data_IF_717995631144
#
_entry.id   IF_717995631144
#
_cell.length_a   1.000
_cell.length_b   1.000
_cell.length_c   1.000
_cell.angle_alpha   90.00
_cell.angle_beta   90.00
_cell.angle_gamma   90.00
#
_symmetry.space_group_name_H-M   'P 1'
#
loop_
_entity.id
_entity.type
_entity.pdbx_description
1 polymer ?
#
# COMPACT_ATOMS: atom_id res chain seq x y z
N UNK A 1 4.65 7.78 30.01
CA UNK A 1 4.53 6.25 29.97
C UNK A 1 3.21 6.14 28.96
N UNK A 2 3.31 4.70 28.18
CA UNK A 2 2.43 4.48 27.41
C UNK A 2 1.31 3.37 27.61
N UNK A 3 0.24 3.43 28.85
CA UNK A 3 -0.46 2.49 29.03
C UNK A 3 -0.70 1.31 28.46
N UNK A 4 0.47 -0.29 28.87
CA UNK A 4 0.29 -1.03 28.31
C UNK A 4 -0.96 -1.86 28.27
N UNK A 5 -2.03 -1.65 27.43
CA UNK A 5 -3.12 -2.47 27.22
C UNK A 5 -2.75 -4.01 27.74
N UNK A 6 -3.58 -4.75 28.59
CA UNK A 6 -3.40 -5.99 28.57
C UNK A 6 -3.45 -6.88 27.65
N UNK A 7 -2.65 -7.94 27.43
CA UNK A 7 -2.98 -9.09 26.72
C UNK A 7 -4.09 -9.62 26.45
N UNK A 8 -4.98 -10.04 25.73
CA UNK A 8 -6.19 -11.10 26.01
C UNK A 8 -5.78 -12.49 26.86
N UNK A 9 -6.62 -12.80 27.67
CA UNK A 9 -6.04 -14.12 27.76
C UNK A 9 -5.75 -15.45 27.48
N UNK A 10 -4.68 -15.89 28.05
CA UNK A 10 -4.09 -16.79 26.90
C UNK A 10 -3.02 -16.33 26.01
N UNK A 11 -2.46 -15.51 25.78
CA UNK A 11 -2.10 -14.24 24.69
C UNK A 11 -0.44 -14.13 25.37
N UNK A 12 0.68 -14.19 25.39
CA UNK A 12 1.74 -14.06 25.21
C UNK A 12 2.44 -12.97 24.79
N UNK A 13 2.01 -11.62 24.38
CA UNK A 13 2.15 -10.62 23.34
C UNK A 13 3.59 -10.27 22.91
N UNK A 14 4.48 -10.16 23.85
CA UNK A 14 5.76 -9.85 23.92
C UNK A 14 6.24 -11.06 23.09
N UNK A 15 6.15 -12.36 23.03
CA UNK A 15 6.72 -12.98 22.31
C UNK A 15 6.18 -13.17 21.27
N UNK A 16 4.85 -12.47 20.35
CA UNK A 16 3.94 -12.40 19.34
C UNK A 16 4.44 -11.15 18.36
N UNK A 17 5.19 -10.70 19.41
CA UNK A 17 5.11 -9.10 18.83
C UNK A 17 4.47 -7.67 19.22
N UNK A 18 3.58 -8.11 19.32
CA UNK A 18 2.47 -7.41 20.32
C UNK A 18 3.10 -5.89 20.58
N UNK A 19 2.11 -4.49 20.34
CA UNK A 19 2.62 -3.44 19.98
C UNK A 19 1.48 -2.70 20.29
N UNK A 20 1.73 -1.35 21.54
CA UNK A 20 0.30 -0.09 22.00
C UNK A 20 1.10 0.86 21.82
N UNK A 21 2.46 1.39 20.64
CA UNK A 21 2.78 2.29 20.54
C UNK A 21 2.99 2.59 19.43
N UNK A 22 3.58 3.90 18.97
CA UNK A 22 4.09 4.17 17.74
C UNK A 22 4.60 3.15 16.61
N UNK A 23 4.17 2.60 15.35
CA UNK A 23 4.51 1.94 15.14
C UNK A 23 5.93 2.12 14.19
N UNK A 24 6.06 3.33 13.58
CA UNK A 24 7.31 3.57 12.54
C UNK A 24 8.23 2.94 13.14
N UNK A 25 8.59 3.37 14.55
CA UNK A 25 9.52 2.96 15.65
C UNK A 25 10.20 1.94 15.55
N UNK A 26 8.94 0.69 15.91
CA UNK A 26 8.44 -0.56 16.06
C UNK A 26 9.32 -1.37 14.42
N UNK A 27 8.70 -0.50 13.45
CA UNK A 27 8.73 -0.94 12.04
C UNK A 27 10.18 -1.63 11.75
N UNK A 28 10.92 0.17 11.98
CA UNK A 28 12.77 -0.39 11.80
C UNK A 28 13.26 -1.08 12.61
N UNK A 29 12.83 -1.63 14.02
CA UNK A 29 13.59 -2.72 14.81
C UNK A 29 13.01 -3.93 14.14
N UNK A 30 11.88 -4.44 13.45
CA UNK A 30 11.23 -4.93 12.80
C UNK A 30 12.30 -5.56 11.23
N UNK A 31 12.57 -4.53 10.85
CA UNK A 31 12.83 -4.37 9.37
C UNK A 31 14.12 -4.81 9.87
N UNK A 32 15.11 -4.72 10.73
CA UNK A 32 16.35 -5.41 11.05
C UNK A 32 16.46 -6.54 11.64
N UNK A 33 15.63 -7.11 12.22
CA UNK A 33 15.24 -8.25 12.90
C UNK A 33 14.79 -9.22 11.57
N UNK A 34 14.09 -8.74 10.25
CA UNK A 34 13.89 -9.83 9.46
C UNK A 34 15.43 -10.03 8.50
N UNK A 35 16.02 -8.47 8.38
CA UNK A 35 17.17 -9.21 7.41
C UNK A 35 18.10 -9.81 8.43
N UNK A 36 18.55 -9.64 9.49
CA UNK A 36 19.26 -10.59 10.53
C UNK A 36 18.46 -12.30 10.36
N UNK A 37 17.51 -12.20 10.45
CA UNK A 37 16.90 -13.58 10.52
C UNK A 37 17.37 -14.70 9.02
N UNK A 38 17.15 -13.47 8.19
CA UNK A 38 17.55 -13.77 6.88
C UNK A 38 18.95 -14.59 6.78
N UNK A 39 19.91 -13.60 7.49
CA UNK A 39 21.16 -13.95 7.25
C UNK A 39 21.65 -14.96 8.17
N UNK A 40 21.31 -14.93 9.64
CA UNK A 40 21.94 -16.06 10.68
C UNK A 40 20.78 -17.03 10.33
N UNK A 41 19.57 -17.39 9.37
CA UNK A 41 18.92 -18.79 9.52
C UNK A 41 17.96 -18.35 10.42
N UNK A 42 17.59 -17.70 11.86
CA UNK A 42 16.95 -17.78 12.69
C UNK A 42 15.58 -17.16 12.62
N UNK A 43 14.97 -19.13 12.43
CA UNK A 43 13.63 -18.99 12.35
C UNK A 43 12.51 -18.36 13.39
N UNK A 44 13.19 -18.35 14.68
CA UNK A 44 12.19 -17.82 16.02
C UNK A 44 12.17 -16.54 15.58
N UNK A 45 13.44 -15.76 15.11
CA UNK A 45 13.43 -14.14 14.49
C UNK A 45 12.27 -13.98 13.61
N UNK A 46 12.44 -14.79 12.87
CA UNK A 46 11.89 -14.72 11.25
C UNK A 46 9.94 -14.92 12.13
N UNK A 47 10.05 -15.69 12.28
CA UNK A 47 8.35 -16.00 12.87
C UNK A 47 7.98 -14.90 13.78
N UNK A 48 8.81 -14.31 14.98
CA UNK A 48 8.29 -12.55 15.71
C UNK A 48 8.09 -11.89 14.59
N UNK A 49 8.77 -11.30 13.56
CA UNK A 49 8.65 -10.47 12.98
C UNK A 49 7.07 -10.99 12.00
N UNK A 50 6.59 -12.05 11.32
CA UNK A 50 5.79 -12.17 10.84
C UNK A 50 4.46 -11.78 11.87
N UNK A 51 4.90 -12.56 12.72
CA UNK A 51 3.41 -12.40 14.01
C UNK A 51 2.98 -10.98 14.51
N UNK A 52 4.08 -10.15 14.51
CA UNK A 52 4.21 -8.58 14.92
C UNK A 52 3.76 -7.92 13.33
N UNK A 53 3.99 -8.20 12.23
CA UNK A 53 3.51 -7.63 11.15
C UNK A 53 1.75 -7.98 10.78
N UNK A 54 1.20 -9.68 11.16
CA UNK A 54 0.03 -9.94 11.14
C UNK A 54 -0.99 -9.17 11.96
N UNK A 55 -0.07 -8.97 13.45
CA UNK A 55 -0.95 -8.36 14.45
C UNK A 55 -0.67 -7.07 14.10
N UNK A 56 -0.33 -5.87 13.25
CA UNK A 56 -0.11 -4.85 13.14
C UNK A 56 -1.80 -4.44 12.04
N UNK A 57 -1.61 -6.01 11.57
CA UNK A 57 -2.83 -5.11 10.48
C UNK A 57 -3.99 -5.23 11.14
N UNK A 58 -4.44 -5.97 12.57
CA UNK A 58 -5.72 -6.01 13.50
C UNK A 58 -6.26 -4.13 13.73
N UNK A 59 -5.04 -3.64 14.13
CA UNK A 59 -5.42 -2.08 14.44
C UNK A 59 -6.23 -1.49 13.22
N UNK A 60 -6.76 -1.81 12.28
CA UNK A 60 -7.29 -0.92 11.25
C UNK A 60 -8.04 -1.73 10.26
N UNK A 61 -7.80 -1.16 9.04
CA UNK A 61 -9.02 -1.33 8.25
C UNK A 61 -7.77 -2.05 6.92
N UNK A 62 -7.65 -3.75 6.98
CA UNK A 62 -6.62 -3.63 6.23
C UNK A 62 -6.61 -3.79 4.48
N UNK A 63 -7.89 -4.12 4.22
CA UNK A 63 -8.44 -3.92 2.39
C UNK A 63 -8.27 -2.45 1.89
N UNK A 64 -8.51 -1.92 3.09
CA UNK A 64 -8.25 -0.12 2.18
C UNK A 64 -6.87 0.53 2.65
N UNK A 65 -5.62 -0.65 3.21
CA UNK A 65 -4.59 0.09 3.74
C UNK A 65 -4.71 1.04 4.71
N UNK A 66 -5.34 1.10 5.20
CA UNK A 66 -5.49 1.99 6.63
C UNK A 66 -5.24 1.00 7.99
N UNK A 67 -4.08 1.77 8.70
CA UNK A 67 -3.55 0.80 10.19
C UNK A 67 -3.84 2.45 11.28
N UNK A 68 -4.14 2.08 11.90
CA UNK A 68 -3.56 2.84 13.42
C UNK A 68 -2.42 2.74 13.88
N UNK A 69 -1.36 3.88 13.48
CA UNK A 69 -0.29 3.65 14.29
C UNK A 69 0.10 4.48 15.54
N UNK A 70 -0.49 4.52 16.20
CA UNK A 70 -0.86 5.38 17.72
C UNK A 70 -2.17 4.83 18.22
N UNK A 71 -2.43 3.46 18.42
CA UNK A 71 -3.32 3.33 19.15
C UNK A 71 -3.78 3.38 20.44
N UNK A 72 -5.12 4.14 20.89
CA UNK A 72 -5.08 4.84 22.37
C UNK A 72 -4.47 5.65 22.49
N UNK A 73 -4.06 6.60 21.70
CA UNK A 73 -3.20 8.10 21.88
C UNK A 73 -3.88 8.85 20.83
N UNK A 74 -3.11 9.21 19.06
CA UNK A 74 -3.40 9.88 18.42
C UNK A 74 -5.23 9.57 17.66
N UNK A 75 -5.08 7.53 17.43
CA UNK A 75 -5.78 7.03 16.93
C UNK A 75 -6.02 7.32 15.57
N UNK A 76 -4.76 7.59 14.59
CA UNK A 76 -4.61 8.17 13.36
C UNK A 76 -3.26 6.88 12.65
N UNK A 77 -3.50 7.20 10.79
CA UNK A 77 -2.57 6.10 10.55
C UNK A 77 -1.17 7.15 10.12
N UNK A 78 -0.01 6.83 10.42
CA UNK A 78 0.95 7.70 10.04
C UNK A 78 1.40 7.30 8.53
N UNK A 79 1.63 8.18 7.70
CA UNK A 79 2.33 7.89 6.39
C UNK A 79 3.65 7.57 6.38
N UNK A 80 4.44 7.36 7.51
CA UNK A 80 5.96 6.40 7.29
C UNK A 80 5.65 5.05 7.57
N UNK A 81 4.30 4.60 8.60
CA UNK A 81 4.24 3.49 8.73
C UNK A 81 3.74 2.40 7.55
N UNK A 82 2.97 3.11 6.59
CA UNK A 82 2.67 2.33 5.13
C UNK A 82 4.07 2.28 4.49
N UNK A 83 5.19 2.92 4.62
CA UNK A 83 6.39 2.43 3.81
C UNK A 83 6.62 1.53 4.15
N UNK A 84 6.70 0.87 5.74
CA UNK A 84 7.62 -0.22 6.01
C UNK A 84 6.67 -1.37 6.50
N UNK A 85 4.95 -1.36 6.19
CA UNK A 85 4.24 -2.03 5.62
C UNK A 85 4.80 -2.75 4.55
N UNK A 86 4.75 -1.59 3.54
CA UNK A 86 4.96 -2.29 2.14
C UNK A 86 6.37 -3.02 2.44
N UNK A 87 7.12 -2.55 2.79
CA UNK A 87 8.61 -3.14 3.04
C UNK A 87 8.52 -4.50 3.14
N UNK A 88 7.98 -4.25 4.91
CA UNK A 88 7.69 -5.71 5.92
C UNK A 88 6.93 -7.22 4.74
N UNK A 89 6.04 -6.62 4.49
CA UNK A 89 5.24 -7.35 3.99
C UNK A 89 5.80 -8.25 2.14
N UNK A 90 6.67 -7.30 1.65
CA UNK A 90 7.09 -7.67 0.66
C UNK A 90 7.74 -8.82 0.63
N UNK A 91 8.85 -8.59 1.71
CA UNK A 91 10.26 -9.54 2.29
C UNK A 91 9.95 -10.79 3.26
N UNK A 92 8.74 -10.20 4.38
CA UNK A 92 8.17 -11.62 4.64
C UNK A 92 7.65 -12.42 2.90
N UNK A 93 7.14 -11.91 2.30
CA UNK A 93 6.97 -13.04 1.04
C UNK A 93 8.15 -13.37 0.04
N UNK A 94 9.17 -12.31 0.45
CA UNK A 94 10.74 -13.36 -0.92
C UNK A 94 10.88 -14.11 0.16
N UNK A 95 10.93 -13.84 1.77
CA UNK A 95 11.09 -15.02 2.71
C UNK A 95 10.18 -16.21 3.11
N UNK A 96 9.12 -16.33 2.16
CA UNK A 96 8.43 -17.64 2.27
C UNK A 96 7.66 -17.97 3.22
N UNK A 97 7.72 -16.93 3.95
CA UNK A 97 6.89 -17.31 5.29
C UNK A 97 5.32 -16.60 5.10
N UNK A 98 4.60 -16.31 5.00
CA UNK A 98 3.53 -15.75 3.92
C UNK A 98 3.43 -15.03 2.65
N UNK A 99 2.34 -15.23 2.25
CA UNK A 99 1.83 -14.35 0.90
C UNK A 99 1.07 -12.91 1.54
N UNK A 100 1.82 -11.79 1.57
CA UNK A 100 1.71 -10.60 1.78
C UNK A 100 1.20 -9.96 0.83
N UNK A 101 1.18 -9.83 -0.52
CA UNK A 101 0.80 -8.98 -1.43
C UNK A 101 -0.33 -8.56 -1.67
N UNK A 102 -1.98 -9.46 -1.40
CA UNK A 102 -2.99 -8.42 -0.63
C UNK A 102 -3.05 -7.60 0.24
N UNK A 103 -1.90 -7.84 0.82
CA UNK A 103 -2.04 -6.30 2.27
C UNK A 103 -1.29 -5.32 1.39
N UNK A 104 -0.11 -5.59 0.72
CA UNK A 104 0.52 -4.27 0.11
C UNK A 104 -0.43 -4.30 -1.12
N UNK A 105 -0.76 -4.70 -2.05
CA UNK A 105 -1.82 -3.97 -2.86
C UNK A 105 -2.77 -3.03 -2.37
N UNK A 106 -3.72 -3.61 -0.83
CA UNK A 106 -4.31 -2.67 -0.49
C UNK A 106 -3.85 -1.90 -0.24
N UNK A 107 -2.33 -1.50 0.38
CA UNK A 107 -1.69 -0.12 0.97
C UNK A 107 -1.57 0.56 0.33
N UNK A 108 -0.98 0.08 -1.09
CA UNK A 108 -0.21 0.86 -2.15
C UNK A 108 -0.88 1.76 -3.52
N UNK A 109 -2.28 0.71 -3.11
CA UNK A 109 -3.13 1.35 -4.29
C UNK A 109 -4.22 1.71 -3.85
N UNK A 110 -4.61 2.08 -2.06
CA UNK A 110 -5.50 2.95 -1.29
C UNK A 110 -4.45 4.04 -0.35
N UNK A 111 -4.66 3.37 0.68
CA UNK A 111 -4.48 4.81 1.81
C UNK A 111 -2.68 5.13 1.67
N UNK A 112 -1.84 4.53 1.20
CA UNK A 112 -0.29 5.02 0.91
C UNK A 112 -0.63 6.25 -0.14
N UNK A 113 -1.10 6.45 -1.46
CA UNK A 113 -1.23 6.87 -2.62
C UNK A 113 -2.55 8.41 -2.00
N UNK A 114 -3.08 7.71 -0.85
CA UNK A 114 -4.12 8.79 -0.74
C UNK A 114 -3.31 10.05 0.16
N UNK A 115 -2.57 9.46 1.01
CA UNK A 115 -1.88 10.38 1.79
C UNK A 115 -0.97 11.35 1.19
N UNK A 116 -0.65 10.72 -0.17
CA UNK A 116 0.31 12.22 -0.78
C UNK A 116 -0.68 13.04 -0.93
N UNK A 117 -0.13 14.86 -1.06
CA UNK A 117 -0.51 16.01 -1.25
C UNK A 117 -0.47 16.04 -2.47
N UNK A 118 -1.10 16.10 -3.17
CA UNK A 118 -1.20 16.68 -5.08
C UNK A 118 -2.25 17.68 -5.67
N UNK A 119 -2.92 18.29 -4.47
CA UNK A 119 -4.30 18.97 -4.84
C UNK A 119 -3.30 20.47 -4.42
N UNK A 120 -3.43 21.29 -4.77
CA UNK A 120 -3.24 22.73 -4.18
C UNK A 120 -4.33 23.37 -4.08
N UNK A 121 -5.79 23.13 -4.73
CA UNK A 121 -6.65 23.71 -4.56
C UNK A 121 -7.64 22.92 -2.89
N UNK A 122 -7.11 21.90 -2.76
CA UNK A 122 -7.32 21.40 -1.65
C UNK A 122 -6.85 22.22 -0.15
N UNK A 123 -5.28 21.95 -0.19
CA UNK A 123 -4.73 22.54 0.62
C UNK A 123 -4.70 24.32 1.15
N UNK A 124 -5.07 24.86 -0.39
CA UNK A 124 -5.27 26.72 -0.07
C UNK A 124 -7.17 26.69 0.70
N UNK A 125 -8.16 25.79 0.46
CA UNK A 125 -9.33 26.27 1.40
C UNK A 125 -8.83 25.44 2.75
N UNK A 126 -8.01 24.34 3.54
CA UNK A 126 -7.82 23.86 4.24
C UNK A 126 -6.86 25.37 5.06
N UNK A 127 -5.82 26.35 4.46
CA UNK A 127 -5.25 26.68 4.75
C UNK A 127 -6.12 28.27 5.18
N UNK A 128 -7.02 28.23 4.32
CA UNK A 128 -8.24 29.79 4.39
C UNK A 128 -9.50 29.31 5.27
N UNK A 129 -9.23 28.43 5.77
CA UNK A 129 -10.51 27.73 6.87
C UNK A 129 -9.48 27.34 8.22
N UNK A 130 -8.24 27.36 8.53
CA UNK A 130 -7.62 27.27 9.50
C UNK A 130 -7.52 28.43 10.04
N UNK A 131 -7.05 28.53 11.41
CA UNK A 131 -7.08 29.63 12.73
C UNK A 131 -5.37 29.83 12.56
N UNK A 132 -5.16 31.30 12.59
CA UNK A 132 -4.04 31.60 12.65
C UNK A 132 -2.99 30.54 13.12
N UNK A 133 -1.66 30.96 12.94
CA UNK A 133 -0.89 29.78 13.53
C UNK A 133 -0.41 30.94 14.96
N UNK A 134 -0.69 29.70 16.06
CA UNK A 134 0.05 30.47 17.42
C UNK A 134 1.54 31.12 17.22
N UNK A 135 1.55 32.33 17.45
CA UNK A 135 3.13 32.97 17.71
C UNK A 135 4.20 32.27 18.43
N UNK A 136 3.66 31.35 19.73
CA UNK A 136 4.49 30.74 20.74
C UNK A 136 4.58 29.34 20.04
N UNK A 137 4.26 28.93 18.45
CA UNK A 137 4.87 28.14 18.18
C UNK A 137 5.78 28.05 16.94
N UNK A 138 6.45 29.60 16.98
CA UNK A 138 7.24 29.77 16.10
C UNK A 138 8.47 29.13 16.41
N UNK A 139 9.44 28.55 15.09
CA UNK A 139 10.83 28.75 15.82
C UNK A 139 11.43 29.62 16.71
N UNK A 140 12.42 29.36 17.54
CA UNK A 140 13.04 29.90 18.80
C UNK A 140 14.78 30.14 17.87
N UNK A 141 14.65 29.55 16.84
CA UNK A 141 16.30 29.91 16.03
C UNK A 141 16.07 30.61 14.95
N UNK A 142 16.44 31.58 14.39
CA UNK A 142 16.70 32.32 13.44
C UNK A 142 16.57 31.42 12.06
N UNK A 143 15.95 32.18 10.89
CA UNK A 143 15.75 31.29 9.64
C UNK A 143 15.71 29.81 9.48
N UNK A 144 14.72 29.54 10.20
CA UNK A 144 14.30 28.31 10.41
C UNK A 144 12.88 28.09 10.09
N UNK A 145 12.07 29.13 9.60
CA UNK A 145 10.63 29.04 9.29
C UNK A 145 10.75 29.46 7.72
N UNK A 146 10.08 29.30 6.90
CA UNK A 146 9.89 29.74 5.53
C UNK A 146 7.96 29.98 5.54
N UNK A 147 7.86 30.73 4.76
CA UNK A 147 5.95 31.52 4.54
C UNK A 147 5.91 31.50 3.29
N UNK A 148 7.27 31.22 2.48
CA UNK A 148 6.79 31.63 1.47
C UNK A 148 6.43 30.65 0.64
N UNK A 149 5.32 30.75 -0.57
CA UNK A 149 4.92 29.61 -1.33
C UNK A 149 4.97 28.12 -0.39
N UNK A 150 4.46 27.98 0.55
CA UNK A 150 4.16 26.83 1.40
C UNK A 150 3.22 25.78 0.70
N UNK A 151 2.03 25.97 -0.35
CA UNK A 151 1.52 25.27 -0.73
C UNK A 151 2.11 24.81 -1.59
N UNK A 152 2.93 25.05 -2.88
CA UNK A 152 3.08 24.88 -3.96
C UNK A 152 4.79 23.89 -3.44
N UNK A 153 5.42 24.40 -2.06
CA UNK A 153 6.92 23.75 -1.31
C UNK A 153 6.11 22.32 -0.83
N UNK A 154 4.83 22.12 -0.29
CA UNK A 154 4.36 20.77 0.26
C UNK A 154 3.91 19.77 -0.74
N UNK A 155 3.58 20.40 -2.22
CA UNK A 155 3.03 19.19 -2.88
C UNK A 155 3.87 18.48 -3.24
N UNK A 156 3.28 17.35 -3.51
CA UNK A 156 4.34 15.91 -3.66
C UNK A 156 4.39 15.34 -2.21
N UNK A 157 4.53 16.00 -1.17
CA UNK A 157 4.52 15.16 0.14
C UNK A 157 3.82 14.58 0.73
N UNK A 158 4.17 13.68 1.42
CA UNK A 158 3.49 12.48 2.64
C UNK A 158 2.78 13.41 3.49
N UNK A 159 1.17 13.65 3.76
CA UNK A 159 0.47 14.08 5.35
C UNK A 159 1.56 12.75 6.64
N UNK A 160 1.56 13.72 7.54
CA UNK A 160 2.17 12.93 8.73
C UNK A 160 0.96 12.06 8.98
N UNK A 161 -0.09 12.50 9.67
CA UNK A 161 -1.18 11.77 9.87
C UNK A 161 -2.64 11.67 9.34
N UNK A 162 -3.12 10.75 9.35
CA UNK A 162 -4.65 10.58 8.79
C UNK A 162 -5.96 10.04 9.49
N UNK A 163 -6.80 10.28 9.33
CA UNK A 163 -8.17 9.50 9.63
C UNK A 163 -8.45 8.19 8.44
N UNK A 164 -9.03 7.54 8.30
CA UNK A 164 -9.76 6.83 7.32
C UNK A 164 -10.38 7.97 5.66
N UNK A 165 -10.73 8.98 6.57
CA UNK A 165 -11.49 9.78 5.74
C UNK A 165 -10.60 11.10 5.30
N UNK A 166 -9.73 11.52 6.21
CA UNK A 166 -9.05 13.17 6.08
C UNK A 166 -7.72 12.75 6.12
N UNK A 167 -6.97 14.16 6.24
CA UNK A 167 -6.07 14.34 6.90
C UNK A 167 -6.28 15.24 7.58
N UNK A 168 -6.62 15.70 9.31
CA UNK A 168 -6.59 16.63 9.95
C UNK A 168 -5.91 17.11 10.43
N UNK A 169 -6.00 18.68 10.50
CA UNK A 169 -4.38 19.36 10.62
C UNK A 169 -3.03 19.08 9.77
N UNK A 170 -3.78 19.90 8.28
CA UNK A 170 -2.72 19.17 7.21
C UNK A 170 -1.34 19.85 7.62
N UNK A 171 -0.87 18.44 8.34
CA UNK A 171 0.26 18.70 9.15
C UNK A 171 1.48 17.56 8.32
N UNK A 172 2.97 17.99 7.86
CA UNK A 172 3.55 17.06 7.37
C UNK A 172 4.63 16.92 8.42
N UNK A 173 5.24 15.49 8.34
CA UNK A 173 6.35 15.33 9.11
C UNK A 173 7.79 14.71 8.06
N UNK A 174 8.20 15.26 7.64
CA UNK A 174 9.25 15.14 6.39
C UNK A 174 10.03 13.58 6.43
N UNK A 175 10.05 13.12 7.92
CA UNK A 175 10.12 11.67 7.60
C UNK A 175 9.09 10.72 6.68
N UNK A 176 7.87 11.44 7.02
CA UNK A 176 6.70 10.77 6.00
C UNK A 176 7.08 10.80 4.52
N UNK A 177 7.52 11.94 4.27
CA UNK A 177 7.83 11.89 2.79
C UNK A 177 8.74 11.39 2.71
N UNK A 178 9.82 11.18 3.49
CA UNK A 178 11.10 9.86 2.88
C UNK A 178 10.86 8.65 2.53
N UNK A 179 9.97 8.08 4.37
CA UNK A 179 9.38 6.97 4.07
C UNK A 179 8.64 6.52 3.48
N UNK A 180 7.27 7.15 2.91
CA UNK A 180 6.36 6.58 2.29
C UNK A 180 7.00 6.40 0.77
N UNK A 181 7.79 7.76 -0.18
CA UNK A 181 8.52 7.32 -1.00
C UNK A 181 9.39 6.26 -1.07
N UNK A 182 9.60 5.58 -0.11
CA UNK A 182 10.86 4.61 -0.46
C UNK A 182 9.71 3.38 -0.44
N UNK A 183 8.48 3.59 0.07
CA UNK A 183 7.43 2.33 0.51
C UNK A 183 6.75 2.18 -1.36
N UNK A 184 6.18 3.62 -2.19
CA UNK A 184 5.92 3.48 -3.36
C UNK A 184 6.84 2.52 -4.53
N UNK A 185 8.49 3.20 -3.82
CA UNK A 185 9.36 2.46 -4.80
C UNK A 185 9.46 0.59 -4.52
N UNK A 186 9.21 0.65 -3.35
CA UNK A 186 9.74 -0.76 -2.53
C UNK A 186 8.04 -1.46 -3.25
N UNK A 187 7.49 -0.90 -3.23
CA UNK A 187 6.21 -1.69 -3.98
C UNK A 187 6.29 -1.80 -5.89
N UNK A 188 7.00 -0.66 -5.93
CA UNK A 188 7.30 -0.67 -7.29
C UNK A 188 8.37 -1.95 -8.15
N UNK A 189 9.08 -2.27 -7.23
CA UNK A 189 10.48 -3.20 -7.56
C UNK A 189 9.69 -4.64 -7.13
N UNK A 190 8.66 -4.97 -5.99
CA UNK A 190 8.22 -5.67 -5.63
C UNK A 190 7.29 -6.23 -6.97
N UNK A 191 7.03 -5.63 -7.60
CA UNK A 191 5.86 -6.01 -8.41
C UNK A 191 5.99 -7.03 -9.68
N UNK A 192 7.29 -7.45 -9.59
CA UNK A 192 7.85 -8.29 -10.42
C UNK A 192 9.30 -9.20 -9.52
N UNK A 193 9.41 -10.55 -9.97
CA UNK A 193 10.76 -11.21 -9.76
C UNK A 193 11.04 -11.84 -11.05
N UNK A 194 12.76 -11.47 -11.36
CA UNK A 194 12.75 -12.51 -12.85
C UNK A 194 13.73 -13.40 -11.83
N UNK A 195 14.12 -14.47 -12.11
CA UNK A 195 14.57 -15.72 -11.57
C UNK A 195 15.09 -16.60 -13.12
N UNK A 196 16.24 -16.86 -13.43
CA UNK A 196 16.38 -17.73 -14.80
C UNK A 196 15.32 -17.13 -15.88
N UNK A 197 14.65 -18.37 -16.39
CA UNK A 197 13.95 -18.20 -17.71
C UNK A 197 12.30 -17.98 -16.86
N UNK A 198 11.93 -17.48 -15.45
CA UNK A 198 11.23 -17.41 -15.02
C UNK A 198 10.81 -16.36 -14.82
N UNK A 199 9.94 -15.72 -15.16
CA UNK A 199 8.80 -14.08 -14.04
C UNK A 199 7.84 -14.44 -13.59
N UNK A 200 7.97 -13.58 -12.38
CA UNK A 200 7.17 -13.96 -11.38
C UNK A 200 6.07 -12.24 -11.22
N UNK A 201 4.99 -12.10 -11.13
CA UNK A 201 4.37 -11.04 -11.11
C UNK A 201 3.65 -10.77 -9.94
N UNK A 202 4.14 -10.31 -9.13
CA UNK A 202 3.41 -9.94 -7.62
C UNK A 202 2.07 -9.51 -7.65
N UNK A 203 2.07 -8.17 -8.48
CA UNK A 203 1.06 -7.26 -8.01
C UNK A 203 0.60 -6.85 -9.75
N UNK A 204 -0.71 -6.65 -9.82
CA UNK A 204 -1.46 -6.32 -10.97
C UNK A 204 -1.20 -4.79 -11.00
N UNK A 205 0.30 -4.41 -11.25
CA UNK A 205 0.40 -2.94 -11.38
C UNK A 205 1.07 -2.55 -12.94
N UNK A 206 0.98 -1.41 -13.69
CA UNK A 206 1.68 -1.40 -14.41
C UNK A 206 3.43 -1.30 -14.15
N UNK A 207 3.82 -2.03 -14.71
CA UNK A 207 5.58 -1.30 -14.86
C UNK A 207 6.00 -2.33 -16.31
N UNK A 208 6.79 -1.31 -16.52
CA UNK A 208 8.30 -2.06 -17.82
C UNK A 208 8.92 -2.93 -16.84
N UNK A 209 9.66 -3.77 -17.42
CA UNK A 209 11.06 -4.65 -17.34
C UNK A 209 11.59 -5.36 -17.88
N UNK A 210 13.03 -5.88 -18.10
CA UNK A 210 13.91 -5.99 -19.13
C UNK A 210 13.04 -7.52 -19.68
N UNK A 211 11.95 -8.15 -18.62
CA UNK A 211 11.88 -9.93 -19.25
C UNK A 211 10.35 -9.66 -20.01
N UNK A 212 9.87 -8.68 -19.25
CA UNK A 212 8.30 -8.64 -19.34
C UNK A 212 7.60 -6.92 -18.48
N UNK A 213 6.44 -6.46 -19.75
CA UNK A 213 6.21 -5.55 -19.29
C UNK A 213 4.53 -6.17 -19.00
N UNK A 214 3.69 -5.63 -18.09
CA UNK A 214 3.05 -5.37 -16.96
C UNK A 214 1.74 -4.09 -17.69
N UNK A 215 0.90 -4.44 -17.83
CA UNK A 215 -0.19 -3.25 -18.35
C UNK A 215 -1.78 -3.58 -17.65
N UNK A 216 -1.58 -3.48 -16.23
CA UNK A 216 -2.66 -3.30 -15.74
C UNK A 216 -3.99 -2.36 -15.96
N UNK A 217 -5.27 -3.19 -16.30
CA UNK A 217 -5.93 -2.51 -16.42
C UNK A 217 -6.97 -2.03 -15.28
N UNK A 218 -6.72 -2.53 -14.25
CA UNK A 218 -7.15 -2.08 -12.77
C UNK A 218 -7.11 -0.76 -12.55
N UNK A 219 -7.96 -0.19 -12.01
CA UNK A 219 -9.79 -0.69 -11.40
C UNK A 219 -10.47 -0.65 -12.19
N UNK A 220 -10.48 0.00 -13.67
CA UNK A 220 -11.01 0.07 -14.51
C UNK A 220 -11.66 -1.13 -14.82
N UNK A 221 -11.04 -2.18 -15.85
CA UNK A 221 -11.29 -3.82 -16.03
C UNK A 221 -10.48 -4.69 -15.24
N UNK A 222 -11.21 -5.79 -15.61
CA UNK A 222 -10.63 -7.12 -15.00
C UNK A 222 -9.43 -7.78 -15.74
N UNK A 223 -8.59 -6.85 -16.14
CA UNK A 223 -7.93 -7.21 -17.13
C UNK A 223 -6.58 -6.73 -16.92
N UNK A 224 -5.37 -7.63 -16.99
CA UNK A 224 -3.98 -7.56 -17.54
C UNK A 224 -3.27 -8.42 -18.69
N UNK A 225 -2.66 -7.60 -18.90
CA UNK A 225 -1.54 -7.83 -20.59
C UNK A 225 -0.18 -7.84 -19.90
N UNK A 226 0.22 -9.41 -20.16
CA UNK A 226 1.60 -9.43 -20.28
C UNK A 226 2.58 -9.37 -21.15
N UNK A 227 3.32 -8.51 -21.62
CA UNK A 227 3.99 -8.39 -22.80
C UNK A 227 5.50 -8.85 -22.38
N UNK A 228 5.65 -10.46 -22.89
CA UNK A 228 7.26 -10.84 -22.98
C UNK A 228 7.82 -10.60 -23.77
N UNK A 229 9.08 -10.23 -23.21
CA UNK A 229 10.89 -9.75 -23.62
C UNK A 229 11.18 -11.20 -23.59
N UNK A 230 11.09 -12.11 -23.09
CA UNK A 230 12.31 -13.55 -22.85
C UNK A 230 11.79 -14.12 -22.08
N UNK A 231 11.01 -14.48 -20.88
CA UNK A 231 10.77 -15.34 -19.79
C UNK A 231 10.24 -16.54 -20.43
N UNK A 232 10.70 -17.95 -20.27
CA UNK A 232 9.93 -19.06 -20.69
C UNK A 232 8.63 -19.38 -19.70
N UNK A 233 8.90 -18.79 -18.84
CA UNK A 233 7.54 -19.16 -17.70
C UNK A 233 7.32 -17.73 -17.07
N UNK A 234 5.99 -17.39 -17.46
CA UNK A 234 5.46 -16.55 -15.88
C UNK A 234 4.17 -17.06 -15.16
N UNK A 235 4.57 -16.41 -13.85
CA UNK A 235 3.93 -16.92 -12.39
C UNK A 235 3.21 -15.53 -12.12
N UNK A 236 2.22 -15.26 -12.55
CA UNK A 236 1.01 -14.20 -12.41
C UNK A 236 0.40 -14.80 -11.13
N UNK A 237 0.61 -13.71 -9.87
CA UNK A 237 -0.50 -13.77 -8.76
C UNK A 237 -1.84 -13.35 -8.76
N UNK A 238 -2.57 -13.91 -8.53
CA UNK A 238 -3.84 -13.27 -9.12
C UNK A 238 -4.06 -13.14 -7.96
N UNK A 239 -5.01 -12.08 -7.16
CA UNK A 239 -5.39 -11.72 -6.06
C UNK A 239 -6.73 -12.32 -5.71
N UNK A 240 -6.39 -12.45 -4.26
CA UNK A 240 -7.64 -13.16 -3.09
C UNK A 240 -8.92 -13.13 -3.59
N UNK A 241 -9.31 -11.51 -3.94
CA UNK A 241 -10.51 -11.13 -4.18
C UNK A 241 -11.08 -11.87 -5.81
N UNK A 242 -10.33 -12.32 -6.41
CA UNK A 242 -10.33 -12.59 -8.11
C UNK A 242 -11.04 -14.28 -8.06
N UNK A 243 -12.26 -14.22 -8.13
CA UNK A 243 -12.95 -15.51 -8.64
C UNK A 243 -12.01 -16.21 -9.79
N UNK A 244 -11.41 -17.46 -9.59
CA UNK A 244 -10.61 -17.82 -10.30
C UNK A 244 -11.10 -18.63 -11.59
N UNK A 245 -12.69 -19.08 -11.24
CA UNK A 245 -14.00 -19.35 -12.08
C UNK A 245 -14.34 -18.57 -13.34
N UNK A 246 -13.86 -17.64 -12.57
CA UNK A 246 -14.57 -16.33 -13.90
C UNK A 246 -13.03 -15.77 -14.96
N UNK A 247 -11.87 -16.25 -14.61
CA UNK A 247 -10.41 -15.85 -15.14
C UNK A 247 -10.67 -16.23 -16.43
N UNK A 248 -10.00 -16.27 -17.22
CA UNK A 248 -10.03 -16.67 -18.58
C UNK A 248 -8.03 -16.09 -19.16
N UNK A 249 -7.31 -16.67 -19.66
CA UNK A 249 -6.34 -16.65 -20.30
C UNK A 249 -6.07 -16.89 -21.59
N UNK A 250 -5.84 -16.30 -22.64
CA UNK A 250 -5.12 -16.52 -23.45
C UNK A 250 -3.24 -15.76 -23.99
N UNK A 251 -2.89 -16.65 -24.99
CA UNK A 251 -1.71 -16.51 -25.40
C UNK A 251 -1.78 -16.02 -26.73
N UNK A 252 -0.95 -14.30 -26.77
CA UNK A 252 -1.32 -14.35 -28.27
C UNK A 252 -2.45 -14.37 -29.35
N UNK A 253 -3.80 -14.17 -28.24
CA UNK A 253 -5.22 -14.16 -29.05
C UNK A 253 -5.84 -15.77 -28.94
N UNK A 254 -4.74 -17.20 -28.89
CA UNK A 254 -5.26 -18.45 -28.41
C UNK A 254 -6.06 -18.58 -27.26
N UNK A 255 -6.99 -19.40 -26.73
CA UNK A 255 -6.86 -19.31 -25.55
C UNK A 255 -6.32 -20.22 -24.65
N UNK A 256 -5.67 -20.29 -23.53
CA UNK A 256 -4.98 -21.45 -22.95
C UNK A 256 -6.11 -21.74 -21.35
N UNK A 257 -5.93 -23.06 -21.20
CA UNK A 257 -6.80 -23.24 -19.79
C UNK A 257 -5.44 -23.05 -18.81
N UNK A 258 -6.15 -22.05 -17.35
CA UNK A 258 -5.37 -21.62 -16.17
C UNK A 258 -4.77 -22.70 -15.40
N UNK A 259 -3.38 -22.56 -15.41
CA UNK A 259 -2.70 -23.76 -14.93
C UNK A 259 -2.46 -23.27 -13.23
N UNK A 260 -2.74 -23.36 -12.04
CA UNK A 260 -2.57 -22.69 -11.04
C UNK A 260 -1.41 -23.18 -10.02
N UNK A 261 -0.73 -22.55 -9.41
CA UNK A 261 0.20 -23.27 -8.14
C UNK A 261 -0.08 -22.17 -6.66
N UNK A 262 -1.24 -22.31 -6.18
CA UNK A 262 -1.76 -21.56 -5.12
C UNK A 262 -2.45 -20.94 -5.95
N UNK A 263 -1.87 -19.69 -5.50
CA UNK A 263 -2.67 -18.12 -6.33
C UNK A 263 -1.76 -17.47 -7.24
N UNK A 264 -0.72 -18.30 -7.77
CA UNK A 264 -0.48 -17.84 -9.38
C UNK A 264 -0.63 -18.68 -10.11
N UNK A 265 -1.29 -17.77 -11.09
CA UNK A 265 -1.57 -18.62 -12.56
C UNK A 265 -0.21 -18.90 -13.57
N UNK A 266 0.01 -20.34 -14.12
CA UNK A 266 1.34 -20.05 -14.60
C UNK A 266 0.90 -20.60 -15.85
N UNK A 267 1.81 -19.54 -16.95
CA UNK A 267 2.09 -19.89 -18.45
C UNK A 267 3.56 -20.04 -18.56
N UNK A 268 3.90 -20.89 -19.38
CA UNK A 268 4.91 -21.64 -19.54
C UNK A 268 4.52 -21.66 -21.07
N UNK A 269 5.69 -22.19 -21.75
CA UNK A 269 5.98 -22.76 -23.40
C UNK A 269 5.95 -20.86 -23.96
N UNK A 270 6.34 -19.91 -23.85
CA UNK A 270 6.23 -18.90 -23.81
C UNK A 270 7.37 -18.81 -24.88
N UNK A 271 7.39 -17.88 -25.76
CA UNK A 271 8.50 -17.04 -26.82
C UNK A 271 8.75 -15.45 -26.31
N UNK A 272 9.56 -14.90 -26.96
CA UNK A 272 9.89 -13.80 -27.31
C UNK A 272 8.64 -13.10 -27.78
N UNK A 273 8.00 -11.94 -27.36
CA UNK A 273 7.12 -11.47 -28.22
C UNK A 273 5.41 -12.20 -28.50
N UNK A 274 5.72 -13.16 -27.06
CA UNK A 274 3.99 -13.30 -26.84
C UNK A 274 3.61 -12.29 -25.91
N UNK A 275 2.16 -12.51 -26.13
CA UNK A 275 1.33 -11.41 -25.37
C UNK A 275 0.32 -12.19 -24.38
N UNK A 276 0.25 -12.77 -22.87
CA UNK A 276 -0.51 -13.40 -22.18
C UNK A 276 -1.57 -12.24 -21.69
N UNK A 277 -2.71 -12.48 -22.32
CA UNK A 277 -3.70 -11.63 -21.82
C UNK A 277 -4.85 -12.67 -20.63
N UNK A 278 -5.13 -11.77 -19.78
CA UNK A 278 -5.58 -12.55 -18.24
C UNK A 278 -6.67 -11.55 -18.00
N UNK A 279 -8.02 -12.11 -18.16
CA UNK A 279 -9.68 -11.44 -17.79
C UNK A 279 -10.47 -11.84 -16.76
N UNK A 280 -10.81 -11.00 -16.16
CA UNK A 280 -11.32 -11.58 -15.02
C UNK A 280 -11.99 -10.85 -14.31
N UNK A 281 -13.30 -11.08 -13.38
CA UNK A 281 -14.56 -10.35 -13.13
C UNK A 281 -14.06 -9.32 -12.14
N UNK A 282 -14.43 -8.08 -12.17
CA UNK A 282 -13.93 -6.90 -11.57
C UNK A 282 -15.25 -6.07 -10.50
N UNK A 283 -15.78 -7.14 -9.67
CA UNK A 283 -16.48 -6.95 -8.79
C UNK A 283 -16.89 -5.45 -8.49
N UNK A 284 -17.65 -4.72 -8.37
CA UNK A 284 -18.40 -3.31 -7.09
C UNK A 284 -18.48 -3.82 -5.76
N UNK A 285 -18.13 -3.67 -4.68
CA UNK A 285 -18.50 -4.48 -3.49
C UNK A 285 -18.74 -2.74 -2.30
N UNK A 286 -19.66 -3.25 -1.96
CA UNK A 286 -19.60 -2.06 -0.20
C UNK A 286 -19.43 -3.11 0.84
N UNK A 287 -18.21 -2.53 2.06
CA UNK A 287 -18.00 -3.32 2.84
C UNK A 287 -18.25 -2.54 4.11
N UNK A 288 -18.79 -2.81 5.51
CA UNK A 288 -18.75 -2.03 6.61
C UNK A 288 -17.45 -2.44 7.47
N UNK A 289 -16.32 -1.49 7.62
CA UNK A 289 -15.43 -1.83 8.42
C UNK A 289 -15.33 -0.93 10.05
N UNK A 290 -15.26 -0.95 11.52
CA UNK A 290 -15.26 -0.62 12.27
C UNK A 290 -13.78 -0.23 12.70
N UNK A 291 -13.11 1.59 12.73
CA UNK A 291 -11.95 1.66 12.85
C UNK A 291 -11.87 2.12 14.31
N UNK A 292 -10.49 1.96 14.68
CA UNK A 292 -10.06 2.27 15.83
C UNK A 292 -11.26 2.22 17.11
N UNK A 293 -11.27 0.89 17.33
CA UNK A 293 -12.62 0.23 17.68
C UNK A 293 -11.89 0.45 19.64
N UNK A 294 -12.96 0.24 20.72
CA UNK A 294 -12.54 0.39 22.11
C UNK A 294 -11.94 1.72 21.58
N UNK A 295 -11.75 2.51 21.09
CA UNK A 295 -11.63 4.28 21.62
C UNK A 295 -12.33 4.92 21.68
N UNK A 296 -12.07 6.22 21.91
CA UNK A 296 -13.24 7.61 22.20
C UNK A 296 -13.08 7.81 20.25
N UNK A 297 -11.94 7.58 19.72
CA UNK A 297 -12.50 8.15 17.71
C UNK A 297 -13.07 6.66 17.37
N UNK A 298 -13.51 5.53 17.75
CA UNK A 298 -14.48 4.59 17.41
C UNK A 298 -15.56 5.20 16.39
N UNK A 299 -15.64 4.37 15.03
CA UNK A 299 -16.12 4.77 14.05
C UNK A 299 -16.30 3.69 13.12
N UNK A 300 -17.76 3.62 12.38
CA UNK A 300 -17.89 2.90 11.26
C UNK A 300 -17.95 3.27 9.98
N UNK A 301 -16.97 2.79 9.53
CA UNK A 301 -17.03 3.28 7.48
C UNK A 301 -17.79 2.62 7.10
N UNK A 302 -18.45 2.97 6.01
CA UNK A 302 -19.07 2.06 4.22
C UNK A 302 -17.88 2.36 3.33
N UNK A 303 -16.87 1.36 3.16
CA UNK A 303 -16.28 1.19 2.18
C UNK A 303 -16.76 1.07 0.74
N UNK A 304 -16.61 1.42 -0.34
CA UNK A 304 -17.11 1.12 -1.57
C UNK A 304 -15.53 0.52 -2.01
N UNK A 305 -15.53 -0.38 -2.98
CA UNK A 305 -14.14 -0.87 -3.98
C UNK A 305 -14.67 -1.31 -5.02
N UNK A 306 -14.34 -1.13 -6.07
CA UNK A 306 -13.56 -2.20 -7.27
C UNK A 306 -12.66 -2.97 -7.68
N UNK A 307 -12.78 -4.10 -7.16
CA UNK A 307 -12.27 -5.26 -6.86
C UNK A 307 -11.26 -4.84 -5.55
N UNK A 308 -9.98 -4.70 -5.44
CA UNK A 308 -9.22 -3.97 -4.53
C UNK A 308 -9.03 -2.80 -4.09
N UNK A 309 -9.73 -1.56 -5.39
CA UNK A 309 -9.72 -0.43 -5.09
C UNK A 309 -10.48 0.28 -4.50
N UNK A 310 -10.06 0.97 -3.47
CA UNK A 310 -11.08 1.53 -2.38
C UNK A 310 -11.79 2.94 -3.14
N UNK A 311 -12.98 3.06 -3.61
CA UNK A 311 -13.27 4.35 -5.11
C UNK A 311 -14.35 5.48 -4.22
N UNK A 312 -14.87 4.82 -2.56
CA UNK A 312 -15.57 5.65 -2.29
C UNK A 312 -15.94 5.17 -1.03
N UNK A 313 -15.88 6.10 -0.30
CA UNK A 313 -15.85 6.04 2.00
C UNK A 313 -17.03 6.92 2.55
N UNK A 314 -17.72 6.46 3.47
CA UNK A 314 -18.56 6.94 4.54
C UNK A 314 -18.37 6.86 5.83
N UNK A 315 -18.32 7.78 6.83
CA UNK A 315 -18.83 9.05 6.05
C UNK A 315 -17.88 9.53 6.02
N UNK A 316 -18.02 11.00 5.55
CA UNK A 316 -17.19 11.90 4.96
C UNK A 316 -16.61 12.73 5.95
N UNK A 317 -15.83 13.27 5.88
CA UNK A 317 -14.99 14.34 6.89
C UNK A 317 -15.49 15.67 6.27
N UNK A 318 -16.47 16.11 6.30
CA UNK A 318 -16.54 17.26 5.80
C UNK A 318 -16.23 18.68 7.30
N UNK A 319 -15.42 18.64 7.23
CA UNK A 319 -14.35 19.92 8.44
C UNK A 319 -13.89 20.75 7.39
N UNK A 320 -14.18 21.75 7.18
CA UNK A 320 -13.31 22.96 6.15
C UNK A 320 -11.97 22.96 6.33
N UNK A 321 -11.19 22.36 7.79
CA UNK A 321 -10.03 22.44 8.61
C UNK A 321 -9.28 20.83 8.07
N UNK A 322 -10.23 20.29 7.20
CA UNK A 322 -9.43 18.88 7.11
C UNK A 322 -9.33 18.46 5.17
N UNK A 323 -8.12 18.38 5.02
CA UNK A 323 -7.72 17.34 3.87
C UNK A 323 -8.40 16.60 3.36
N UNK A 324 -9.66 16.88 2.52
CA UNK A 324 -10.30 15.14 2.16
C UNK A 324 -9.55 13.83 1.90
N UNK A 325 -9.99 12.89 1.74
CA UNK A 325 -9.26 11.73 1.13
C UNK A 325 -10.09 10.97 0.30
N UNK A 326 -9.45 9.97 -0.75
CA UNK A 326 -10.55 9.38 -1.33
C UNK A 326 -11.60 10.37 -2.39
N UNK A 327 -11.21 10.95 -3.13
CA UNK A 327 -11.88 12.25 -3.83
C UNK A 327 -11.43 11.58 -5.22
N UNK A 328 -12.56 10.39 -5.48
CA UNK A 328 -11.87 9.46 -6.45
C UNK A 328 -12.74 9.43 -7.41
N UNK A 329 -13.71 10.04 -7.69
CA UNK A 329 -14.93 10.60 -8.97
C UNK A 329 -13.98 10.05 -10.44
N UNK A 330 -12.61 10.65 -10.77
CA UNK A 330 -12.34 10.46 -12.05
C UNK A 330 -12.18 8.90 -12.22
N UNK A 331 -12.70 7.42 -11.08
CA UNK A 331 -12.25 6.32 -11.24
C UNK A 331 -13.49 5.88 -11.91
N UNK A 332 -15.02 6.36 -11.71
CA UNK A 332 -16.21 5.55 -11.91
C UNK A 332 -16.48 6.28 -13.93
N UNK A 333 -15.62 5.16 -14.30
CA UNK A 333 -15.29 5.15 -15.68
C UNK A 333 -15.54 3.30 -15.56
N UNK A 334 -16.21 2.93 -16.84
CA UNK A 334 -15.90 1.56 -16.79
C UNK A 334 -14.56 0.97 -18.17
N UNK A 335 -14.12 1.79 -18.87
CA UNK A 335 -13.23 2.02 -19.57
C UNK A 335 -11.55 2.19 -19.57
N UNK A 336 -10.83 1.95 -18.91
CA UNK A 336 -9.53 2.29 -18.80
C UNK A 336 -8.60 3.50 -19.34
N UNK A 337 -8.23 4.32 -18.54
CA UNK A 337 -8.21 5.59 -19.78
C UNK A 337 -5.87 5.54 -20.35
N UNK A 338 -6.61 5.51 -21.51
CA UNK A 338 -4.84 5.31 -22.24
C UNK A 338 -4.08 6.48 -22.28
N UNK A 339 -2.83 6.28 -21.73
CA UNK A 339 -2.19 7.31 -22.26
C UNK A 339 -0.51 6.76 -22.51
N UNK A 340 -0.42 7.38 -23.70
CA UNK A 340 1.72 7.80 -24.12
C UNK A 340 2.31 7.92 -23.36
N UNK A 341 3.48 6.79 -22.90
CA UNK A 341 4.49 7.67 -21.63
C UNK A 341 5.60 6.97 -22.11
N UNK A 342 6.77 7.59 -22.05
CA UNK A 342 7.88 7.19 -22.10
C UNK A 342 8.14 6.12 -20.44
N UNK A 343 8.47 4.60 -21.22
CA UNK A 343 8.34 3.30 -20.09
C UNK A 343 9.22 3.61 -19.43
N UNK A 344 9.58 3.56 -18.15
CA UNK A 344 11.27 3.87 -17.38
C UNK A 344 11.50 2.16 -17.12
N UNK A 345 12.94 1.61 -17.53
CA UNK A 345 13.25 0.13 -17.10
C UNK A 345 14.41 0.29 -16.83
N UNK A 346 14.34 0.04 -14.93
CA UNK A 346 15.93 0.10 -14.62
C UNK A 346 17.26 -0.54 -15.19
N UNK A 347 17.96 -0.52 -15.16
CA UNK A 347 19.84 -0.85 -15.07
C UNK A 347 19.89 -1.65 -13.65
N UNK A 348 19.47 -1.12 -12.51
CA UNK A 348 19.79 -1.98 -11.89
C UNK A 348 18.53 -1.56 -10.35
N UNK A 349 18.09 -2.42 -9.93
CA UNK A 349 17.35 -2.64 -8.66
C UNK A 349 17.85 -2.65 -7.20
N UNK A 350 17.31 -1.91 -6.42
CA UNK A 350 17.69 -2.24 -5.01
C UNK A 350 16.97 -3.12 -4.63
N UNK A 351 17.31 -3.87 -3.41
CA UNK A 351 15.94 -4.86 -2.99
C UNK A 351 16.57 -4.86 -1.69
N UNK A 352 17.57 -4.70 -1.00
CA UNK A 352 18.12 -4.07 0.44
C UNK A 352 18.03 -2.74 0.82
N UNK A 353 17.05 -2.70 1.76
CA UNK A 353 16.76 -1.49 2.55
C UNK A 353 17.84 -1.53 3.53
#
# INVERSE_FOLDING_TARGET
>A
HAARLPDPVCVAGQEEGHWYSHFHARAIALRGMLEYSRVADDWRVLEFVRRAYEYTLTFGIPRMGWINTYPAKDNLCEGCALGDLVALGIRLSDARIGDYWDDVDAVVRNQLVEQQLVRADLLERVAEASAPRDPRQSSRYPNQEVREKVIERSLGNFAGQSSPTSVPKTWVMQCCTGNATQGLYYAWEGILREEGDTTQVNLLLNRAAKSLDVDSYLPFEGKVILHNKGARRILARIPSWVEKKSLRTSVSGSPRPAIWAGNYLCVDDLRPGDSVTVEFSNPQTASRYTANSQTKAEATYTCNFRGSTLVDISPRDDAPTSYPLYQRDPLDKDQAPMKETARFVPDRTILRW
#
